data_IF_061225158916
#
_entry.id   IF_061225158916
#
_cell.length_a   1.000
_cell.length_b   1.000
_cell.length_c   1.000
_cell.angle_alpha   90.00
_cell.angle_beta   90.00
_cell.angle_gamma   90.00
#
_symmetry.space_group_name_H-M   'P 1'
#
loop_
_entity.id
_entity.type
_entity.pdbx_description
1 polymer ?
#
# COMPACT_ATOMS: atom_id res chain seq x y z
N UNK A 1 5.50 -13.37 23.95
CA UNK A 1 4.23 -13.24 22.99
C UNK A 1 3.09 -12.67 23.45
N UNK A 2 2.67 -12.03 22.66
CA UNK A 2 1.37 -10.75 23.01
C UNK A 2 0.16 -11.57 22.81
N UNK A 3 -0.73 -12.43 23.19
CA UNK A 3 -1.65 -13.09 22.44
C UNK A 3 -3.06 -12.22 23.50
N UNK A 4 -4.58 -12.73 22.46
CA UNK A 4 -5.59 -11.97 22.51
C UNK A 4 -6.11 -13.13 23.58
N UNK A 5 -6.86 -12.20 24.41
CA UNK A 5 -8.30 -12.84 25.03
C UNK A 5 -9.43 -12.06 24.94
N UNK A 6 -10.22 -13.59 24.61
CA UNK A 6 -11.42 -13.56 24.00
C UNK A 6 -12.19 -14.72 24.27
N UNK A 7 -13.66 -15.22 24.19
CA UNK A 7 -14.26 -15.98 24.12
C UNK A 7 -14.16 -17.13 23.01
N UNK A 8 -13.84 -18.12 23.37
CA UNK A 8 -14.13 -19.57 22.73
C UNK A 8 -15.32 -20.41 22.97
N UNK A 9 -15.04 -21.80 21.90
CA UNK A 9 -16.38 -22.20 21.47
C UNK A 9 -16.40 -23.13 22.71
N UNK A 10 -17.86 -24.01 22.67
CA UNK A 10 -18.50 -24.63 23.70
C UNK A 10 -18.07 -23.50 25.35
N UNK A 11 -18.38 -22.54 25.32
CA UNK A 11 -18.97 -21.52 25.98
C UNK A 11 -17.55 -21.65 27.08
N UNK A 12 -16.37 -21.93 26.43
CA UNK A 12 -15.00 -21.38 27.03
C UNK A 12 -14.59 -20.00 27.22
N UNK A 13 -12.83 -19.76 27.47
CA UNK A 13 -12.50 -18.51 27.22
C UNK A 13 -11.26 -18.91 26.59
N UNK A 14 -10.91 -17.91 26.03
CA UNK A 14 -9.10 -18.09 25.19
C UNK A 14 -8.33 -16.76 25.90
N UNK A 15 -6.64 -17.37 26.08
CA UNK A 15 -5.77 -16.39 26.10
C UNK A 15 -4.85 -16.35 25.05
N UNK A 16 -5.04 -17.33 24.12
CA UNK A 16 -4.01 -17.80 22.87
C UNK A 16 -4.56 -17.07 21.63
N UNK A 17 -5.34 -16.67 21.20
CA UNK A 17 -5.93 -15.93 20.21
C UNK A 17 -4.87 -14.93 19.75
N UNK A 18 -4.46 -15.59 18.30
CA UNK A 18 -3.18 -15.02 17.89
C UNK A 18 -3.09 -14.48 16.39
N UNK A 19 -2.24 -13.77 15.99
CA UNK A 19 -2.07 -13.30 14.18
C UNK A 19 -2.87 -12.25 14.25
N UNK A 20 -3.01 -11.95 12.99
CA UNK A 20 -3.47 -10.24 11.86
C UNK A 20 -5.14 -11.03 12.28
N UNK A 21 -5.73 -12.28 12.27
CA UNK A 21 -7.21 -12.12 12.65
C UNK A 21 -7.53 -11.99 13.97
N UNK A 22 -6.53 -11.88 15.04
CA UNK A 22 -6.88 -11.53 15.95
C UNK A 22 -7.18 -9.66 16.38
N UNK A 23 -6.24 -8.90 15.31
CA UNK A 23 -6.11 -7.33 15.27
C UNK A 23 -7.49 -6.99 14.52
N UNK A 24 -7.96 -7.67 13.31
CA UNK A 24 -9.00 -7.35 12.61
C UNK A 24 -10.32 -6.85 13.42
N UNK A 25 -10.93 -7.59 14.06
CA UNK A 25 -12.11 -7.52 15.38
C UNK A 25 -11.59 -6.42 16.34
N UNK A 26 -10.32 -6.24 16.97
CA UNK A 26 -9.98 -5.35 17.48
C UNK A 26 -10.26 -3.88 16.34
N UNK A 27 -9.97 -4.01 15.56
CA UNK A 27 -10.21 -2.57 14.45
C UNK A 27 -11.48 -2.60 14.40
N UNK A 28 -12.02 -3.57 14.32
CA UNK A 28 -14.20 -3.43 14.44
C UNK A 28 -14.51 -2.88 15.15
N UNK A 29 -14.20 -3.29 16.56
CA UNK A 29 -14.54 -2.68 17.73
C UNK A 29 -14.59 -1.20 17.60
N UNK A 30 -13.01 -0.57 17.50
CA UNK A 30 -12.86 0.75 17.29
C UNK A 30 -13.84 1.99 16.70
N UNK A 31 -13.98 0.71 15.22
CA UNK A 31 -14.64 1.81 13.69
C UNK A 31 -16.11 1.54 14.64
N UNK A 32 -16.85 0.62 15.29
CA UNK A 32 -18.03 0.56 15.99
C UNK A 32 -17.97 1.77 17.04
N UNK A 33 -17.26 2.12 18.05
CA UNK A 33 -17.52 3.21 18.58
C UNK A 33 -17.01 5.02 17.98
N UNK A 34 -16.24 4.54 16.92
CA UNK A 34 -15.95 5.98 16.00
C UNK A 34 -17.95 6.11 15.25
N UNK A 35 -18.41 5.23 14.55
CA UNK A 35 -20.15 5.09 14.17
C UNK A 35 -20.77 5.45 15.17
N UNK A 36 -21.02 4.97 16.30
CA UNK A 36 -21.57 4.78 17.63
C UNK A 36 -21.48 7.20 17.85
N UNK A 37 -20.58 7.31 17.84
CA UNK A 37 -19.56 8.35 18.25
C UNK A 37 -20.00 9.50 16.87
N UNK A 38 -20.65 9.28 15.67
CA UNK A 38 -21.05 9.86 14.41
C UNK A 38 -21.31 8.67 13.56
N UNK A 39 -23.09 8.36 13.18
CA UNK A 39 -23.51 7.34 12.92
C UNK A 39 -23.59 7.87 11.15
N UNK A 40 -23.52 9.02 10.85
CA UNK A 40 -22.99 9.56 9.58
C UNK A 40 -21.95 9.88 8.54
N UNK A 41 -20.60 8.91 9.04
CA UNK A 41 -19.51 8.55 8.64
C UNK A 41 -19.99 7.61 7.54
N UNK A 42 -18.90 7.71 6.44
CA UNK A 42 -18.94 7.26 5.53
C UNK A 42 -17.54 6.40 5.69
N UNK A 43 -18.11 5.18 5.11
CA UNK A 43 -16.79 4.25 4.52
C UNK A 43 -15.38 4.90 4.57
N UNK A 44 -15.55 5.79 3.53
CA UNK A 44 -14.32 6.98 3.48
C UNK A 44 -14.00 7.64 5.16
N UNK A 45 -14.69 8.27 5.37
CA UNK A 45 -14.25 8.79 6.82
C UNK A 45 -13.58 8.39 7.96
N UNK A 46 -14.03 7.02 7.66
CA UNK A 46 -13.80 6.06 8.61
C UNK A 46 -12.03 5.96 8.46
N UNK A 47 -11.82 5.74 7.28
CA UNK A 47 -10.23 5.34 6.74
C UNK A 47 -9.58 6.95 7.09
N UNK A 48 -10.20 8.17 6.49
CA UNK A 48 -9.97 9.54 7.25
C UNK A 48 -9.12 9.36 8.72
N UNK A 49 -10.28 9.40 8.96
CA UNK A 49 -10.05 8.63 10.32
C UNK A 49 -8.91 8.28 11.20
N UNK A 50 -8.76 6.99 10.70
CA UNK A 50 -7.79 5.72 10.73
C UNK A 50 -6.58 6.26 10.84
N UNK A 51 -6.31 7.23 9.56
CA UNK A 51 -4.91 7.84 9.07
C UNK A 51 -4.41 8.40 9.69
N UNK A 52 -5.66 9.47 10.17
CA UNK A 52 -5.17 10.93 10.63
C UNK A 52 -5.24 10.66 12.52
N UNK A 53 -5.50 9.78 13.03
CA UNK A 53 -5.33 9.11 14.61
C UNK A 53 -4.53 7.77 14.94
N UNK A 54 -4.43 7.41 13.76
CA UNK A 54 -2.98 6.22 14.47
C UNK A 54 -1.81 7.16 14.56
N UNK A 55 -0.95 5.91 15.44
CA UNK A 55 -0.20 6.49 16.23
C UNK A 55 1.07 5.48 16.16
N UNK A 56 2.78 5.96 16.30
CA UNK A 56 3.68 4.85 15.59
C UNK A 56 3.53 3.69 17.34
N UNK A 57 3.52 4.60 18.02
CA UNK A 57 3.41 4.04 19.62
C UNK A 57 4.87 2.60 19.22
N UNK A 58 6.06 3.47 19.36
CA UNK A 58 7.01 2.88 19.82
C UNK A 58 6.98 1.45 18.67
N UNK A 59 6.60 1.31 17.55
CA UNK A 59 6.63 0.65 17.07
C UNK A 59 7.76 0.18 15.77
N UNK A 60 8.61 -0.60 15.30
CA UNK A 60 9.47 -0.96 14.61
C UNK A 60 9.89 -2.18 14.10
N UNK A 61 10.07 -2.41 12.59
CA UNK A 61 10.70 -3.51 12.63
C UNK A 61 11.65 -4.17 12.87
N UNK A 62 11.51 -5.57 14.09
CA UNK A 62 12.80 -5.71 14.95
C UNK A 62 14.08 -6.53 13.86
N UNK A 63 13.31 -6.76 12.64
CA UNK A 63 14.69 -7.01 11.84
C UNK A 63 15.70 -5.45 10.61
N UNK A 64 15.22 -4.41 11.27
CA UNK A 64 15.63 -3.23 11.07
C UNK A 64 15.58 -3.06 9.17
N UNK A 65 14.51 -3.75 8.36
CA UNK A 65 14.87 -3.57 7.28
C UNK A 65 13.43 -2.73 6.24
N UNK A 66 12.38 -2.36 7.20
CA UNK A 66 11.62 -1.45 7.07
C UNK A 66 11.95 -0.02 7.89
N UNK A 67 12.12 0.77 7.63
CA UNK A 67 11.91 2.04 8.67
C UNK A 67 10.61 2.92 8.05
N UNK A 68 10.23 3.62 9.38
CA UNK A 68 9.40 4.50 9.57
C UNK A 68 9.81 5.85 8.58
N UNK A 69 8.54 6.37 7.79
CA UNK A 69 8.77 7.38 6.81
C UNK A 69 7.99 8.24 7.06
N UNK A 70 8.47 9.63 6.84
CA UNK A 70 7.02 10.85 6.65
C UNK A 70 6.78 10.78 4.75
N UNK A 71 5.54 10.98 4.63
CA UNK A 71 5.06 11.65 3.04
C UNK A 71 5.58 13.02 3.52
N UNK A 72 4.64 13.01 1.67
CA UNK A 72 4.91 14.87 1.24
C UNK A 72 3.72 15.68 2.15
N UNK A 73 3.33 15.24 3.13
CA UNK A 73 1.91 16.08 4.32
C UNK A 73 2.36 15.77 5.74
N UNK A 74 3.69 14.73 6.02
CA UNK A 74 4.19 14.99 6.78
C UNK A 74 3.27 13.42 8.20
N UNK A 75 2.74 12.62 6.71
CA UNK A 75 2.14 11.77 7.73
C UNK A 75 3.35 10.88 8.02
N UNK A 76 3.43 9.93 9.23
CA UNK A 76 4.49 8.71 9.40
C UNK A 76 3.67 7.75 8.87
N UNK A 77 4.65 6.85 8.29
CA UNK A 77 3.99 5.57 8.07
C UNK A 77 4.92 4.67 7.72
N UNK A 78 5.00 3.20 8.27
CA UNK A 78 5.56 2.01 7.86
C UNK A 78 5.11 0.88 7.05
N UNK A 79 5.36 0.35 6.08
CA UNK A 79 5.10 -0.45 5.07
C UNK A 79 4.41 -1.86 6.30
N UNK A 80 4.69 -2.10 7.19
CA UNK A 80 4.39 -3.30 8.25
C UNK A 80 3.36 -3.01 9.06
N UNK A 81 3.24 -1.38 9.35
CA UNK A 81 2.12 -1.12 10.62
C UNK A 81 1.31 -0.02 10.03
N UNK A 82 1.37 0.32 8.69
CA UNK A 82 0.29 1.27 8.41
C UNK A 82 0.91 3.03 8.85
N UNK A 83 -0.32 4.02 8.73
CA UNK A 83 0.00 4.91 9.82
C UNK A 83 0.35 4.74 11.54
N UNK A 84 0.28 3.78 11.81
CA UNK A 84 0.00 3.13 13.06
C UNK A 84 -0.68 2.23 14.30
N UNK A 85 -0.73 1.80 15.61
CA UNK A 85 -1.67 1.84 16.16
C UNK A 85 -3.01 2.51 16.07
N UNK A 86 -4.09 1.58 15.95
CA UNK A 86 -5.54 2.62 16.43
C UNK A 86 -5.65 2.75 17.63
N UNK A 87 -6.10 4.52 17.57
CA UNK A 87 -6.46 4.89 18.57
C UNK A 87 -7.88 5.30 19.17
N UNK A 88 -8.21 4.29 19.55
CA UNK A 88 -9.76 4.82 20.10
C UNK A 88 -10.16 6.02 20.35
N UNK A 89 -9.98 6.67 21.39
CA UNK A 89 -10.02 7.61 22.11
C UNK A 89 -9.98 9.05 20.92
N UNK A 90 -8.68 9.00 20.36
CA UNK A 90 -8.52 9.83 19.26
C UNK A 90 -9.66 10.09 18.05
N UNK A 91 -9.54 8.41 17.39
CA UNK A 91 -10.85 7.84 16.64
C UNK A 91 -12.18 8.97 17.25
N UNK A 92 -12.65 8.66 18.14
CA UNK A 92 -14.05 8.91 18.52
C UNK A 92 -14.25 10.19 18.94
N UNK A 93 -13.24 10.92 19.68
CA UNK A 93 -12.89 12.42 19.61
C UNK A 93 -13.20 13.39 18.27
N UNK A 94 -12.47 12.59 17.52
CA UNK A 94 -12.19 13.64 15.88
C UNK A 94 -13.55 12.84 15.12
N UNK A 95 -14.19 12.07 15.34
CA UNK A 95 -15.40 11.21 14.83
C UNK A 95 -15.97 12.37 14.95
N UNK A 96 -16.64 13.11 16.52
CA UNK A 96 -17.90 14.00 16.70
C UNK A 96 -17.57 15.21 15.98
N UNK A 97 -16.98 15.27 15.66
CA UNK A 97 -16.46 16.86 15.29
C UNK A 97 -16.37 16.82 13.28
N UNK A 98 -16.10 15.47 12.92
CA UNK A 98 -15.59 15.10 11.64
C UNK A 98 -16.96 15.93 10.72
N UNK A 99 -16.25 16.69 9.74
CA UNK A 99 -17.19 17.16 7.84
C UNK A 99 -16.65 15.61 7.45
N UNK A 100 -17.93 15.23 7.01
CA UNK A 100 -17.38 14.18 6.08
C UNK A 100 -16.76 14.81 4.84
N UNK A 101 -15.94 14.17 4.15
CA UNK A 101 -15.47 14.28 2.97
C UNK A 101 -15.61 14.47 1.73
N UNK A 102 -15.57 15.24 0.79
CA UNK A 102 -16.11 15.65 -0.63
C UNK A 102 -16.96 13.87 -1.24
N UNK A 103 -17.50 13.93 -2.68
CA UNK A 103 -17.66 13.01 -3.34
C UNK A 103 -16.36 12.24 -3.64
N UNK A 104 -15.92 10.66 -3.95
CA UNK A 104 -14.84 9.75 -4.48
C UNK A 104 -14.75 9.93 -6.15
N UNK A 105 -13.69 10.96 -6.32
CA UNK A 105 -13.53 10.99 -7.70
C UNK A 105 -12.33 9.65 -8.07
N UNK A 106 -12.21 9.35 -9.56
CA UNK A 106 -10.91 8.60 -9.48
C UNK A 106 -10.66 9.39 -11.25
N UNK A 107 -9.46 9.37 -11.04
CA UNK A 107 -8.54 10.07 -12.06
C UNK A 107 -7.71 8.72 -12.90
N UNK A 108 -7.80 8.23 -14.52
CA UNK A 108 -6.75 7.70 -14.96
C UNK A 108 -6.04 8.97 -15.44
N UNK A 109 -4.76 8.89 -14.55
CA UNK A 109 -3.76 9.68 -14.31
C UNK A 109 -3.16 9.62 -15.47
N UNK A 110 -2.79 8.12 -16.49
CA UNK A 110 -1.94 8.26 -17.38
C UNK A 110 -1.55 7.05 -17.24
N UNK A 111 -1.19 6.63 -18.82
CA UNK A 111 -1.13 4.88 -19.07
C UNK A 111 0.43 4.97 -19.73
N UNK A 112 1.24 3.99 -19.82
CA UNK A 112 1.83 3.42 -20.31
C UNK A 112 2.35 2.54 -21.14
N UNK A 113 2.36 1.91 -22.38
CA UNK A 113 2.39 1.09 -23.23
C UNK A 113 3.55 0.83 -24.12
N UNK A 114 4.83 0.10 -23.61
CA UNK A 114 5.51 -0.38 -24.21
C UNK A 114 6.35 -1.25 -23.97
N UNK A 115 6.55 -2.38 -24.13
CA UNK A 115 7.87 -3.58 -23.84
C UNK A 115 8.77 -2.87 -23.50
N UNK A 116 8.89 -3.13 -21.93
CA UNK A 116 10.17 -2.22 -21.38
C UNK A 116 10.83 -3.85 -21.09
N UNK A 117 12.04 -4.15 -21.18
CA UNK A 117 12.96 -5.16 -20.52
C UNK A 117 13.62 -4.36 -19.07
N UNK A 118 13.77 -5.37 -18.03
CA UNK A 118 14.57 -4.96 -16.67
C UNK A 118 15.36 -5.84 -15.93
N UNK A 119 16.39 -5.66 -15.56
CA UNK A 119 17.36 -6.91 -15.16
C UNK A 119 17.67 -7.24 -13.70
N UNK A 120 18.57 -7.52 -13.15
CA UNK A 120 18.82 -7.29 -11.74
C UNK A 120 20.03 -6.20 -11.57
N UNK A 121 20.68 -6.00 -12.30
CA UNK A 121 21.84 -4.88 -12.48
C UNK A 121 21.46 -3.82 -12.91
N UNK A 122 19.97 -3.50 -13.57
CA UNK A 122 19.94 -2.26 -14.00
C UNK A 122 18.08 -2.45 -13.53
N UNK A 123 17.88 -1.26 -13.11
CA UNK A 123 16.48 -0.93 -12.69
C UNK A 123 15.34 0.03 -13.88
N UNK A 124 14.30 -0.51 -14.23
CA UNK A 124 14.01 0.35 -15.30
C UNK A 124 12.73 1.55 -14.39
N UNK A 125 12.89 2.26 -14.85
CA UNK A 125 11.95 3.52 -14.57
C UNK A 125 11.26 4.24 -15.44
N UNK A 126 10.15 4.25 -14.86
CA UNK A 126 9.11 4.57 -16.27
C UNK A 126 8.03 5.87 -15.10
N UNK A 127 8.29 6.91 -16.08
CA UNK A 127 7.90 8.55 -15.76
C UNK A 127 6.59 8.64 -16.27
N UNK A 128 5.45 9.19 -15.47
CA UNK A 128 4.08 9.63 -16.25
C UNK A 128 4.15 11.08 -15.56
N UNK A 129 3.89 12.39 -16.35
CA UNK A 129 3.37 13.31 -15.92
C UNK A 129 1.88 13.43 -15.85
N UNK A 130 1.36 14.22 -14.73
CA UNK A 130 -0.06 14.53 -14.80
C UNK A 130 -0.65 15.40 -14.19
N UNK A 131 -1.95 16.03 -14.47
CA UNK A 131 -2.40 16.76 -14.22
C UNK A 131 -3.68 16.38 -12.53
N UNK A 132 -3.78 15.23 -12.97
CA UNK A 132 -4.49 14.52 -11.67
C UNK A 132 -5.96 14.85 -12.10
N UNK A 133 -6.43 14.98 -13.46
CA UNK A 133 -7.34 14.83 -14.36
C UNK A 133 -7.79 16.50 -14.43
N UNK A 134 -7.02 17.54 -13.76
CA UNK A 134 -7.61 19.19 -13.34
C UNK A 134 -8.38 19.89 -14.54
N UNK A 135 -9.43 20.17 -13.97
CA UNK A 135 -10.42 20.63 -14.90
C UNK A 135 -12.07 19.65 -15.17
N UNK A 136 -11.84 18.51 -14.89
CA UNK A 136 -13.33 17.50 -15.36
C UNK A 136 -13.68 17.10 -14.40
N UNK A 137 -14.89 16.26 -14.55
CA UNK A 137 -15.51 15.68 -13.66
C UNK A 137 -14.89 14.64 -12.53
N UNK A 138 -13.85 14.51 -12.80
CA UNK A 138 -12.76 13.26 -12.43
C UNK A 138 -11.77 13.51 -11.54
N UNK A 139 -11.24 15.03 -11.78
CA UNK A 139 -10.44 15.98 -10.95
C UNK A 139 -9.87 15.50 -8.87
N UNK A 140 -9.00 14.70 -9.29
CA UNK A 140 -8.26 14.58 -7.76
C UNK A 140 -7.18 15.18 -7.51
N UNK A 141 -7.32 16.56 -6.35
CA UNK A 141 -6.61 17.37 -5.72
C UNK A 141 -6.02 17.02 -4.08
N UNK A 142 -6.53 16.19 -3.58
CA UNK A 142 -5.69 15.10 -2.19
C UNK A 142 -6.13 13.57 -3.11
N UNK A 143 -4.98 12.74 -2.99
CA UNK A 143 -4.54 11.49 -2.56
C UNK A 143 -5.30 10.67 -1.29
N UNK A 144 -6.20 9.97 -1.87
CA UNK A 144 -6.40 8.65 -0.44
C UNK A 144 -5.75 7.11 -1.10
N UNK A 145 -6.22 7.05 -2.04
CA UNK A 145 -5.55 5.37 -2.76
C UNK A 145 -4.58 5.55 -4.03
N UNK A 146 -3.87 5.10 -4.57
CA UNK A 146 -2.94 4.94 -5.33
C UNK A 146 -2.90 3.58 -6.33
N UNK A 147 -3.58 3.52 -7.53
CA UNK A 147 -3.17 2.28 -8.07
C UNK A 147 -1.99 2.17 -8.69
N UNK A 148 -0.91 1.34 -8.89
CA UNK A 148 -0.72 0.75 -10.59
C UNK A 148 -1.41 -0.15 -10.82
N UNK A 149 -1.70 -0.03 -12.04
CA UNK A 149 -2.82 -1.49 -12.69
C UNK A 149 -1.45 -1.93 -13.65
N UNK A 150 -0.94 -3.01 -13.49
CA UNK A 150 0.59 -3.60 -14.49
C UNK A 150 0.34 -4.55 -14.65
N UNK A 151 0.76 -4.44 -16.58
CA UNK A 151 1.20 -5.84 -17.20
C UNK A 151 2.38 -6.06 -17.19
N UNK A 152 3.27 -7.08 -16.84
CA UNK A 152 4.17 -7.75 -16.67
C UNK A 152 4.35 -9.50 -16.76
N UNK A 153 5.71 -9.42 -17.00
CA UNK A 153 6.53 -10.96 -16.80
C UNK A 153 7.30 -11.32 -16.74
N UNK A 154 7.60 -12.22 -15.75
CA UNK A 154 9.58 -12.26 -15.43
C UNK A 154 9.89 -13.50 -15.68
N UNK A 155 10.89 -13.58 -15.71
CA UNK A 155 11.69 -15.25 -15.89
C UNK A 155 11.53 -15.91 -14.55
N UNK A 156 11.00 -14.82 -13.70
CA UNK A 156 11.10 -15.63 -12.35
C UNK A 156 9.84 -14.81 -11.38
N UNK A 157 8.83 -15.07 -11.33
CA UNK A 157 7.74 -13.77 -10.69
C UNK A 157 8.34 -12.80 -9.20
N UNK A 158 8.47 -14.40 -8.59
CA UNK A 158 8.96 -13.86 -7.26
C UNK A 158 9.97 -12.97 -6.70
N UNK A 159 10.85 -12.98 -7.72
CA UNK A 159 11.71 -11.97 -7.70
C UNK A 159 11.79 -10.46 -7.96
N UNK A 160 10.80 -10.10 -8.86
CA UNK A 160 10.26 -8.99 -9.16
C UNK A 160 10.49 -7.63 -8.07
N UNK A 161 10.55 -6.92 -7.35
CA UNK A 161 9.73 -5.66 -6.54
C UNK A 161 9.69 -4.63 -7.58
N UNK A 162 8.60 -4.26 -7.07
CA UNK A 162 7.89 -2.94 -7.81
C UNK A 162 8.04 -1.51 -6.84
N UNK A 163 8.54 -0.44 -6.99
CA UNK A 163 7.88 0.54 -5.89
C UNK A 163 7.27 1.74 -6.81
N UNK A 164 6.59 2.37 -6.07
CA UNK A 164 6.09 3.96 -6.78
C UNK A 164 6.45 4.96 -5.79
N UNK A 165 6.59 5.89 -6.89
CA UNK A 165 7.26 7.58 -5.93
C UNK A 165 6.29 8.44 -6.76
N UNK A 166 5.51 9.11 -5.32
CA UNK A 166 4.49 9.83 -5.72
C UNK A 166 5.78 11.73 -6.28
N UNK A 167 4.55 12.40 -7.00
CA UNK A 167 5.42 13.46 -6.92
C UNK A 167 5.90 14.47 -5.64
N UNK A 168 5.52 14.35 -4.47
CA UNK A 168 6.15 15.00 -3.42
C UNK A 168 7.33 13.83 -2.97
N UNK A 169 7.81 12.92 -3.67
CA UNK A 169 9.07 12.32 -3.37
C UNK A 169 8.56 10.88 -2.57
N UNK A 170 7.28 10.61 -2.03
CA UNK A 170 7.00 9.24 -1.28
C UNK A 170 7.17 7.92 -2.11
N UNK A 171 8.37 7.36 -1.48
CA UNK A 171 8.92 5.69 -2.04
C UNK A 171 7.98 4.98 -1.37
N UNK A 172 6.78 4.52 -1.80
CA UNK A 172 6.18 3.10 -1.34
C UNK A 172 6.46 2.00 -2.31
N UNK A 173 6.73 0.74 -1.75
CA UNK A 173 6.75 -0.74 -2.60
C UNK A 173 5.59 -1.34 -2.11
N UNK A 174 5.19 -1.32 -3.45
CA UNK A 174 3.80 -2.08 -3.72
C UNK A 174 4.08 -3.36 -4.16
N UNK A 175 5.46 -3.74 -4.70
CA UNK A 175 5.55 -5.64 -4.64
C UNK A 175 6.90 -5.48 -3.85
N UNK A 176 6.80 -6.63 -2.69
CA UNK A 176 8.28 -7.43 -2.36
C UNK A 176 8.57 -8.46 -3.15
N UNK A 177 9.73 -8.74 -2.98
CA UNK A 177 10.41 -10.35 -3.20
C UNK A 177 9.81 -11.29 -2.11
N UNK A 178 9.15 -11.90 -3.00
CA UNK A 178 8.49 -13.28 -2.59
C UNK A 178 9.38 -14.57 -2.92
N UNK A 179 10.30 -15.00 -2.20
CA UNK A 179 11.34 -16.29 -2.26
C UNK A 179 10.48 -17.62 -2.84
N UNK A 180 8.91 -17.64 -2.24
CA UNK A 180 8.45 -19.27 -2.52
C UNK A 180 7.20 -19.06 -4.37
N UNK A 181 7.77 -17.52 -4.70
CA UNK A 181 6.94 -17.73 -5.94
C UNK A 181 7.62 -17.78 -7.29
N UNK A 182 7.50 -18.93 -7.74
CA UNK A 182 8.80 -19.41 -8.54
C UNK A 182 7.87 -19.54 -10.21
N UNK A 183 6.82 -18.53 -9.88
CA UNK A 183 6.23 -18.43 -11.49
C UNK A 183 6.76 -17.56 -12.40
N UNK A 184 7.02 -18.79 -13.68
CA UNK A 184 7.63 -17.73 -14.81
C UNK A 184 7.31 -17.92 -16.17
N UNK A 185 5.53 -18.14 -15.96
CA UNK A 185 4.74 -18.71 -16.85
C UNK A 185 3.40 -16.92 -17.14
N UNK A 186 3.08 -16.68 -15.78
CA UNK A 186 1.99 -15.56 -16.16
C UNK A 186 2.03 -14.44 -15.81
N UNK A 187 3.10 -14.45 -15.01
CA UNK A 187 3.35 -13.26 -14.56
C UNK A 187 2.18 -11.78 -13.92
N UNK A 188 1.77 -10.95 -13.99
CA UNK A 188 1.39 -10.09 -13.77
C UNK A 188 -0.16 -9.89 -15.00
N UNK A 189 -1.16 -9.51 -14.69
CA UNK A 189 -1.89 -9.33 -16.23
C UNK A 189 -3.13 -8.27 -15.07
N UNK A 190 -3.08 -7.18 -16.04
CA UNK A 190 -3.98 -5.62 -15.30
C UNK A 190 -4.18 -5.78 -14.08
N UNK A 191 -3.18 -6.39 -12.99
CA UNK A 191 -2.98 -6.42 -11.64
C UNK A 191 -2.95 -5.16 -10.83
N UNK A 192 -4.29 -4.58 -10.28
CA UNK A 192 -3.88 -3.48 -9.60
C UNK A 192 -3.33 -3.24 -7.97
N UNK A 193 -1.88 -3.10 -8.14
CA UNK A 193 -0.74 -2.72 -7.11
C UNK A 193 -1.71 -1.55 -6.39
N UNK A 194 -2.24 -1.26 -5.34
CA UNK A 194 -2.08 -0.41 -4.17
C UNK A 194 -1.41 0.21 -3.13
N UNK A 195 -1.35 1.59 -3.22
CA UNK A 195 -0.92 1.77 -1.69
C UNK A 195 -1.38 3.39 -1.31
N UNK A 196 -1.12 3.63 0.04
CA UNK A 196 -1.98 4.70 1.03
C UNK A 196 -0.73 5.09 1.36
N UNK A 197 -0.19 5.20 1.10
CA UNK A 197 1.29 6.07 2.19
C UNK A 197 1.52 7.23 1.88
N UNK A 198 0.72 7.68 0.50
CA UNK A 198 0.52 9.02 0.23
C UNK A 198 -0.52 9.51 0.14
N UNK A 199 -1.08 9.14 1.26
CA UNK A 199 -2.75 9.73 1.65
C UNK A 199 -2.27 11.47 1.73
N UNK A 200 -3.11 12.37 1.33
CA UNK A 200 -3.30 13.56 1.69
C UNK A 200 -2.53 14.24 0.51
N UNK A 201 -1.50 13.86 -0.34
CA UNK A 201 -0.61 14.50 -1.10
C UNK A 201 -1.22 15.21 -2.19
N UNK A 202 -1.05 16.03 -2.95
CA UNK A 202 -1.22 16.22 -4.13
C UNK A 202 -0.67 15.68 -5.65
N UNK A 203 -1.74 14.87 -5.81
CA UNK A 203 -1.34 14.17 -7.00
C UNK A 203 -0.58 14.97 -8.24
N UNK A 204 -0.71 16.14 -8.27
CA UNK A 204 -0.52 16.16 -9.68
C UNK A 204 1.22 16.70 -9.71
N UNK A 205 1.84 16.04 -10.84
CA UNK A 205 3.32 16.25 -11.07
C UNK A 205 3.60 15.21 -11.58
N UNK A 206 5.12 14.17 -11.28
CA UNK A 206 5.76 13.22 -12.18
C UNK A 206 5.36 12.34 -11.41
N UNK A 207 4.76 11.06 -11.50
CA UNK A 207 5.10 9.76 -10.59
C UNK A 207 6.09 8.90 -11.37
N UNK A 208 6.46 8.32 -10.74
CA UNK A 208 7.63 7.41 -10.69
C UNK A 208 7.42 5.58 -10.47
N UNK A 209 7.33 4.78 -11.66
CA UNK A 209 7.38 3.02 -11.32
C UNK A 209 8.81 2.46 -11.53
N UNK A 210 9.19 2.16 -10.35
CA UNK A 210 10.33 1.87 -10.48
C UNK A 210 10.48 0.26 -10.04
N UNK A 211 10.54 -1.04 -11.06
CA UNK A 211 11.05 -1.91 -12.02
C UNK A 211 12.24 -2.95 -11.50
N UNK A 212 12.44 -3.51 -10.54
CA UNK A 212 14.26 -4.24 -10.33
C UNK A 212 13.60 -5.91 -10.01
N UNK A 213 14.58 -6.89 -10.59
CA UNK A 213 14.64 -8.08 -10.60
C UNK A 213 15.59 -8.52 -8.96
N UNK A 214 15.38 -8.99 -7.90
CA UNK A 214 15.77 -9.37 -6.63
C UNK A 214 16.68 -10.51 -6.86
N UNK A 215 18.33 -10.34 -7.06
CA UNK A 215 19.42 -11.67 -7.07
C UNK A 215 19.19 -12.15 -5.75
N UNK A 216 18.35 -12.94 -5.41
CA UNK A 216 18.34 -13.82 -3.66
C UNK A 216 20.07 -14.03 -3.42
N UNK A 217 20.09 -13.92 -2.52
CA UNK A 217 21.50 -14.64 -1.83
C UNK A 217 21.05 -16.17 -1.67
N UNK A 218 20.46 -16.52 -2.05
CA UNK A 218 19.60 -17.97 -2.12
C UNK A 218 19.84 -19.08 -2.77
N UNK A 219 21.10 -19.04 -3.75
CA UNK A 219 20.81 -20.02 -4.59
C UNK A 219 22.16 -20.36 -4.79
N UNK A 220 22.96 -21.16 -3.91
CA UNK A 220 24.11 -22.02 -4.45
C UNK A 220 23.38 -23.19 -5.29
N UNK A 221 23.86 -23.28 -6.34
CA UNK A 221 23.49 -24.61 -7.30
C UNK A 221 22.33 -23.87 -8.16
N UNK A 222 22.59 -23.23 -9.59
CA UNK A 222 22.01 -23.44 -11.00
C UNK A 222 23.23 -22.34 -11.68
N UNK A 223 23.82 -23.18 -12.40
CA UNK A 223 24.80 -23.41 -13.59
C UNK A 223 23.90 -22.99 -15.01
N UNK A 224 22.27 -22.59 -14.63
CA UNK A 224 21.71 -22.25 -15.55
C UNK A 224 21.59 -20.51 -15.60
N UNK A 225 22.76 -19.76 -16.40
CA UNK A 225 22.60 -18.19 -16.74
C UNK A 225 22.02 -17.91 -17.88
N UNK A 226 20.58 -18.48 -17.25
CA UNK A 226 19.81 -17.21 -18.06
C UNK A 226 19.67 -16.13 -16.69
N UNK A 227 19.96 -14.63 -17.58
CA UNK A 227 19.91 -13.74 -16.57
C UNK A 227 18.21 -13.19 -15.98
N UNK A 228 18.54 -13.24 -15.04
CA UNK A 228 16.77 -13.33 -14.69
C UNK A 228 16.35 -11.95 -15.18
N UNK A 229 15.68 -11.40 -15.74
CA UNK A 229 14.53 -10.77 -16.73
C UNK A 229 13.43 -10.51 -16.18
N UNK A 230 12.34 -9.32 -16.33
CA UNK A 230 11.78 -9.02 -16.39
C UNK A 230 11.35 -8.20 -17.36
N UNK A 231 9.74 -8.40 -18.33
CA UNK A 231 9.47 -7.45 -18.94
C UNK A 231 8.11 -6.63 -18.66
N UNK A 232 8.27 -5.15 -18.46
CA UNK A 232 6.84 -4.51 -17.74
C UNK A 232 5.83 -3.56 -19.46
N UNK A 233 5.00 -4.24 -19.80
CA UNK A 233 4.37 -4.18 -20.89
C UNK A 233 3.43 -2.92 -20.71
N UNK A 234 2.50 -2.82 -20.20
CA UNK A 234 1.35 -1.98 -19.20
C UNK A 234 1.58 -1.44 -18.04
N UNK A 235 1.33 -0.30 -17.78
CA UNK A 235 1.32 0.16 -16.58
C UNK A 235 0.31 1.67 -16.76
N UNK A 236 -1.03 1.21 -15.95
CA UNK A 236 -1.93 2.69 -15.81
C UNK A 236 -1.74 3.46 -14.22
N UNK A 237 -1.65 4.31 -14.15
CA UNK A 237 -1.87 4.99 -13.05
C UNK A 237 -3.26 5.72 -12.31
N UNK A 238 -3.83 5.03 -11.64
CA UNK A 238 -5.29 5.30 -11.16
C UNK A 238 -5.28 6.41 -9.67
N UNK A 239 -5.86 7.38 -9.54
CA UNK A 239 -5.28 7.93 -8.38
C UNK A 239 -7.00 8.05 -7.76
N UNK A 240 -7.22 8.13 -6.82
CA UNK A 240 -8.53 8.05 -6.17
C UNK A 240 -8.34 9.24 -4.77
#
# INVERSE_FOLDING_TARGET
QRRVATTDLYGKCTKTHSGTSAAAPEAAGVFALALEANPELTWRDIQHLTVLTSKRNSLYDSKNRLHWKMNGVGLEFNHLFGFGVLDAGAMVALAKIWKTVPARFHCEAGSYVKNSEFRANESLKIYLDTDSCAGTDTEVNYVEHVQAVITLNATRRGDVKLFMVSPSGTRSMILSRRPNDDDSHDGFTKWPFMTTHTWGENPRGRWTLEAHMDRGTGGKDSSDEGEARGFLKEWTLMIH
#
